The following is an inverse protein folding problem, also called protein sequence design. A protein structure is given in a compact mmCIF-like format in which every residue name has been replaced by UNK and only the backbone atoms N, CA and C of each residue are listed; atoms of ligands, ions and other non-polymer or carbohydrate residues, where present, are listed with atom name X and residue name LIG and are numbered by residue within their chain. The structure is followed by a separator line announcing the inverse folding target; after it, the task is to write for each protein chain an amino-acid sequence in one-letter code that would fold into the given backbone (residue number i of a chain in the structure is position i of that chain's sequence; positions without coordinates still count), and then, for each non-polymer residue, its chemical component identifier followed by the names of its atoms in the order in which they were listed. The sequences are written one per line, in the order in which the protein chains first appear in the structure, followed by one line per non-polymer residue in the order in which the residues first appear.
data_IF_879253276626
#
_entry.id   IF_879253276626
#
_cell.length_a   1.000
_cell.length_b   1.000
_cell.length_c   1.000
_cell.angle_alpha   90.00
_cell.angle_beta   90.00
_cell.angle_gamma   90.00
#
_symmetry.space_group_name_H-M   'P 1'
#
loop_
_entity.id
_entity.type
_entity.pdbx_description
1 polymer ?
#
# COMPACT_ATOMS: atom_id res chain seq x y z
N UNK A 1 17.09 -10.03 -13.61
CA UNK A 1 16.94 -8.64 -14.14
C UNK A 1 17.50 -8.00 -12.45
N UNK A 2 18.63 -7.08 -13.37
CA UNK A 2 19.40 -6.30 -11.69
C UNK A 2 18.03 -5.56 -11.46
N UNK A 3 18.22 -5.50 -10.68
CA UNK A 3 17.14 -4.37 -9.36
C UNK A 3 17.86 -3.03 -9.55
N UNK A 4 17.42 -2.08 -9.88
CA UNK A 4 17.51 -0.75 -10.43
C UNK A 4 17.73 0.29 -8.72
N UNK A 5 19.05 0.45 -8.24
CA UNK A 5 19.28 1.09 -6.97
C UNK A 5 18.44 2.37 -6.78
N UNK A 6 18.07 2.89 -7.91
CA UNK A 6 17.49 4.01 -7.81
C UNK A 6 15.52 3.98 -7.55
N UNK A 7 14.98 2.16 -8.19
CA UNK A 7 14.05 1.93 -7.83
C UNK A 7 14.14 1.51 -6.14
N UNK A 8 15.25 1.12 -5.48
CA UNK A 8 15.01 0.69 -4.41
C UNK A 8 15.21 1.61 -3.22
N UNK A 9 15.87 2.97 -3.74
CA UNK A 9 15.86 3.85 -3.08
C UNK A 9 14.51 4.66 -2.91
N UNK A 10 14.05 4.45 -3.87
CA UNK A 10 12.72 5.40 -4.37
C UNK A 10 11.30 4.23 -3.18
N UNK A 11 11.60 3.02 -3.38
CA UNK A 11 10.51 2.40 -2.69
C UNK A 11 10.65 2.22 -1.17
N UNK A 12 11.69 2.36 -0.53
CA UNK A 12 12.67 2.92 0.57
C UNK A 12 11.62 4.21 1.30
N UNK A 13 11.88 5.18 0.72
CA UNK A 13 11.66 6.16 1.07
C UNK A 13 9.72 6.36 1.01
N UNK A 14 9.05 5.91 -0.04
CA UNK A 14 7.60 5.76 0.21
C UNK A 14 7.32 4.63 1.21
N UNK A 15 8.06 3.46 1.22
CA UNK A 15 7.93 2.25 2.86
C UNK A 15 8.07 3.62 3.89
N UNK A 16 8.80 3.84 4.46
CA UNK A 16 9.34 4.73 5.30
C UNK A 16 8.05 5.83 5.81
N UNK A 17 7.88 6.78 4.67
CA UNK A 17 6.79 8.09 4.49
C UNK A 17 5.61 7.05 5.20
N UNK A 18 4.85 5.77 4.57
CA UNK A 18 3.62 5.47 4.80
C UNK A 18 3.84 4.96 5.75
N UNK A 19 5.18 3.99 6.63
CA UNK A 19 4.96 2.79 7.73
C UNK A 19 4.68 4.36 9.01
N UNK A 20 5.57 5.98 9.13
CA UNK A 20 5.53 7.00 9.66
C UNK A 20 4.49 7.44 9.90
N UNK A 21 3.81 7.55 8.44
CA UNK A 21 2.39 8.28 8.86
C UNK A 21 0.97 7.69 9.26
N UNK A 22 1.51 6.16 8.65
CA UNK A 22 0.58 4.98 9.77
C UNK A 22 0.36 4.68 10.92
N UNK A 23 1.31 4.74 11.45
CA UNK A 23 1.44 4.26 12.87
C UNK A 23 1.81 5.36 13.71
N UNK A 24 1.86 6.61 13.21
CA UNK A 24 2.74 7.97 13.78
C UNK A 24 4.03 7.63 14.44
N UNK A 25 4.45 6.89 14.19
CA UNK A 25 6.12 6.69 14.72
C UNK A 25 6.80 7.10 13.68
N UNK A 26 8.47 7.29 15.00
CA UNK A 26 9.55 7.72 13.98
C UNK A 26 10.46 6.94 14.68
N UNK A 27 10.40 5.73 14.61
CA UNK A 27 11.21 4.49 14.73
C UNK A 27 12.37 4.41 14.25
N UNK A 28 13.74 4.53 14.37
CA UNK A 28 14.72 4.12 13.96
C UNK A 28 14.39 3.03 13.12
N UNK A 29 13.98 1.82 13.37
CA UNK A 29 14.00 0.45 12.83
C UNK A 29 13.63 0.67 11.45
N UNK A 30 12.38 1.97 10.80
CA UNK A 30 11.33 1.88 9.86
C UNK A 30 12.38 3.21 8.63
N UNK A 31 13.23 3.52 9.34
CA UNK A 31 14.28 4.41 8.69
C UNK A 31 14.30 4.64 7.15
N UNK A 32 14.48 5.17 6.26
CA UNK A 32 15.15 4.92 5.00
C UNK A 32 16.09 4.22 4.67
N UNK A 33 17.11 4.29 5.81
CA UNK A 33 18.40 3.43 5.39
C UNK A 33 18.41 1.98 5.79
N UNK A 34 17.41 1.57 7.01
CA UNK A 34 17.15 0.42 7.33
C UNK A 34 16.32 -0.12 6.19
N UNK A 35 15.44 0.30 5.67
CA UNK A 35 14.14 -0.14 4.78
C UNK A 35 15.21 -0.16 3.67
N UNK A 36 16.05 0.27 2.83
CA UNK A 36 17.26 0.26 1.94
C UNK A 36 17.73 -0.74 1.59
N UNK A 37 18.42 -0.50 2.93
CA UNK A 37 19.76 -2.03 3.20
C UNK A 37 18.71 -2.98 3.58
N UNK A 38 17.75 -3.34 3.62
CA UNK A 38 16.79 -4.79 3.41
C UNK A 38 16.50 -5.14 2.12
N UNK A 39 16.11 -4.39 1.51
CA UNK A 39 15.53 -4.29 0.11
C UNK A 39 16.88 -4.58 -0.92
N UNK A 40 17.84 -4.06 -0.44
CA UNK A 40 19.45 -4.72 -1.04
C UNK A 40 19.26 -5.49 -0.87
N UNK A 41 19.50 -5.94 0.35
CA UNK A 41 20.16 -7.29 0.49
C UNK A 41 19.11 -8.31 0.13
N UNK A 42 17.58 -8.52 -0.31
CA UNK A 42 16.80 -9.31 -0.96
C UNK A 42 16.80 -9.23 -2.24
N UNK A 43 17.15 -8.56 -2.95
CA UNK A 43 17.74 -7.82 -4.43
C UNK A 43 18.76 -8.42 -4.73
N UNK A 44 19.78 -8.85 -3.74
CA UNK A 44 21.17 -8.76 -4.00
C UNK A 44 21.50 -9.82 -2.59
N UNK A 45 21.03 -11.19 -2.97
CA UNK A 45 20.80 -12.20 -1.77
C UNK A 45 22.73 -12.57 -1.66
N UNK A 46 23.06 -13.26 -0.81
CA UNK A 46 24.60 -13.78 -0.62
C UNK A 46 23.96 -15.16 -1.15
N UNK A 47 25.20 -15.90 -1.91
CA UNK A 47 24.66 -16.95 -3.04
C UNK A 47 24.07 -18.60 -2.43
N UNK A 48 24.14 -18.21 -1.11
CA UNK A 48 23.57 -19.74 -0.36
C UNK A 48 21.90 -19.01 0.21
N UNK A 49 21.61 -17.55 0.11
CA UNK A 49 19.97 -17.53 0.18
C UNK A 49 19.19 -17.65 -1.21
N UNK A 50 17.90 -17.44 -0.68
CA UNK A 50 17.14 -17.47 -1.99
C UNK A 50 17.00 -16.31 -3.02
N UNK A 51 17.40 -16.51 -4.08
CA UNK A 51 17.49 -15.38 -4.96
C UNK A 51 15.89 -15.12 -6.04
N UNK A 52 14.79 -15.40 -6.02
CA UNK A 52 13.82 -15.94 -6.71
C UNK A 52 12.77 -16.04 -5.81
N UNK A 53 11.45 -15.50 -5.84
CA UNK A 53 10.33 -16.18 -5.21
C UNK A 53 9.92 -15.22 -4.11
N UNK A 54 10.93 -14.41 -4.12
CA UNK A 54 10.81 -13.84 -2.37
C UNK A 54 9.20 -13.34 -1.87
N UNK A 55 8.90 -13.76 -1.45
CA UNK A 55 7.80 -13.58 -0.06
C UNK A 55 8.15 -12.45 1.14
N UNK A 56 6.65 -11.95 1.42
CA UNK A 56 6.77 -11.34 2.18
C UNK A 56 7.60 -11.59 3.85
N UNK A 57 7.42 -13.31 4.01
CA UNK A 57 7.95 -13.24 4.98
C UNK A 57 9.98 -13.34 5.12
N UNK A 58 10.14 -13.58 3.86
CA UNK A 58 11.59 -13.66 3.28
C UNK A 58 12.14 -11.77 3.58
N UNK A 59 11.11 -11.11 3.34
CA UNK A 59 11.25 -9.67 3.72
C UNK A 59 11.62 -9.27 5.29
N UNK A 60 10.61 -9.85 5.86
CA UNK A 60 10.81 -9.62 7.48
C UNK A 60 11.63 -10.38 7.97
N UNK A 61 12.20 -11.56 7.52
CA UNK A 61 13.78 -12.27 7.89
C UNK A 61 14.91 -11.42 7.44
N UNK A 62 15.08 -11.11 6.47
CA UNK A 62 15.84 -9.86 6.03
C UNK A 62 16.01 -8.31 7.11
N UNK A 63 14.67 -7.79 6.93
CA UNK A 63 14.63 -6.67 7.62
C UNK A 63 14.85 -6.70 9.58
N UNK A 64 14.60 -7.84 9.86
CA UNK A 64 15.27 -8.09 11.05
C UNK A 64 16.56 -8.65 11.58
N UNK A 65 17.24 -9.41 10.62
CA UNK A 65 18.40 -9.37 10.77
C UNK A 65 18.99 -7.70 10.04
N UNK A 66 18.57 -6.97 9.49
CA UNK A 66 19.26 -5.29 9.57
C UNK A 66 19.19 -4.42 10.77
N UNK A 67 17.82 -4.67 10.91
CA UNK A 67 17.62 -3.95 12.23
C UNK A 67 18.45 -4.32 13.85
N UNK A 68 18.29 -5.85 13.93
CA UNK A 68 19.64 -6.41 14.83
C UNK A 68 21.10 -6.52 14.59
N UNK A 69 21.38 -6.17 13.57
CA UNK A 69 22.76 -5.85 13.14
C UNK A 69 23.14 -4.30 13.12
N UNK A 70 22.13 -3.41 13.15
CA UNK A 70 22.59 -1.96 13.47
C UNK A 70 22.12 -1.27 14.92
N UNK A 71 21.07 -2.48 15.61
CA UNK A 71 20.72 -1.87 16.77
C UNK A 71 21.11 -2.92 17.64
N UNK A 72 21.24 -3.84 17.96
CA UNK A 72 20.82 -4.95 18.31
C UNK A 72 19.65 -4.91 18.66
N UNK A 73 19.60 -5.77 20.16
CA UNK A 73 17.87 -5.81 20.31
C UNK A 73 17.51 -4.96 20.92
N UNK A 74 17.64 -3.67 20.94
CA UNK A 74 16.94 -2.40 21.62
C UNK A 74 15.96 -2.23 21.27
N UNK A 75 15.81 -2.63 19.84
CA UNK A 75 13.97 -2.74 19.14
C UNK A 75 13.54 -3.27 18.91
N UNK A 76 13.57 -4.31 19.81
CA UNK A 76 13.15 -6.13 19.46
C UNK A 76 11.37 -5.51 19.58
N UNK A 77 11.02 -5.49 21.09
CA UNK A 77 9.73 -4.69 20.96
C UNK A 77 9.01 -3.97 20.44
N UNK A 78 9.88 -2.79 19.61
CA UNK A 78 9.11 -2.02 18.50
C UNK A 78 8.69 -2.71 17.31
N UNK A 79 10.03 -3.48 16.95
CA UNK A 79 10.18 -4.49 15.62
C UNK A 79 9.16 -5.37 15.68
N UNK A 80 8.70 -6.11 16.93
CA UNK A 80 7.73 -7.21 16.76
C UNK A 80 6.31 -5.89 16.47
N UNK A 81 6.06 -5.40 17.47
CA UNK A 81 4.87 -4.77 17.09
C UNK A 81 4.50 -4.56 15.82
N UNK A 82 5.34 -3.66 14.80
CA UNK A 82 5.35 -3.14 13.22
C UNK A 82 5.10 -4.04 12.65
N UNK A 83 5.86 -5.36 12.76
CA UNK A 83 5.82 -6.82 11.56
C UNK A 83 4.41 -7.25 12.16
N UNK A 84 4.12 -7.42 13.44
CA UNK A 84 2.77 -8.10 13.73
C UNK A 84 1.69 -7.72 12.48
N UNK A 85 1.69 -6.05 13.04
CA UNK A 85 0.86 -5.45 12.13
C UNK A 85 0.59 -5.84 10.94
N UNK A 86 1.75 -5.66 10.17
CA UNK A 86 2.25 -5.61 8.72
C UNK A 86 1.66 -7.47 8.61
N UNK A 87 2.02 -7.94 9.31
CA UNK A 87 1.53 -9.67 9.02
C UNK A 87 0.10 -9.24 8.64
N UNK A 88 -0.42 -8.90 9.87
CA UNK A 88 -1.96 -8.93 9.73
C UNK A 88 -2.86 -8.00 8.28
N UNK A 89 -2.25 -7.10 7.71
CA UNK A 89 -2.44 -6.37 6.75
C UNK A 89 -1.99 -7.33 5.26
N UNK A 90 -1.04 -7.88 5.36
CA UNK A 90 -0.94 -8.66 4.57
C UNK A 90 -1.69 -10.33 4.28
N UNK A 91 -1.52 -10.42 5.59
CA UNK A 91 -3.35 -11.76 5.79
C UNK A 91 -4.81 -10.78 4.90
N UNK A 92 -4.76 -9.83 5.58
CA UNK A 92 -6.18 -9.22 4.83
C UNK A 92 -6.19 -9.41 3.03
N UNK A 93 -4.92 -8.74 3.10
CA UNK A 93 -4.53 -8.76 1.16
C UNK A 93 -5.05 -10.03 0.58
N UNK A 94 -3.93 -10.76 0.95
CA UNK A 94 -4.27 -12.32 0.34
C UNK A 94 -5.54 -13.16 0.64
N UNK A 95 -6.45 -12.72 1.35
CA UNK A 95 -7.70 -12.88 1.44
C UNK A 95 -8.80 -12.30 0.54
N UNK A 96 -8.42 -11.07 0.32
CA UNK A 96 -8.77 -10.00 -0.76
C UNK A 96 -8.67 -10.58 -1.84
N UNK A 97 -6.91 -11.23 -2.14
CA UNK A 97 -6.83 -11.89 -3.45
C UNK A 97 -7.47 -13.01 -3.72
N UNK A 98 -7.37 -13.68 -2.68
CA UNK A 98 -8.07 -15.39 -3.01
C UNK A 98 -9.58 -14.78 -3.03
N UNK A 99 -10.22 -14.18 -2.25
CA UNK A 99 -11.60 -13.78 -2.66
C UNK A 99 -11.89 -13.32 -4.71
N UNK A 100 -10.98 -12.38 -4.80
CA UNK A 100 -10.98 -12.20 -6.77
C UNK A 100 -10.80 -13.34 -7.25
N UNK A 101 -9.85 -14.23 -7.14
CA UNK A 101 -9.24 -15.57 -8.04
C UNK A 101 -10.51 -16.38 -7.59
N UNK A 102 -11.34 -16.68 -6.93
CA UNK A 102 -12.43 -17.69 -6.68
C UNK A 102 -14.06 -17.14 -7.07
N UNK A 103 -13.70 -16.02 -7.89
CA UNK A 103 -14.79 -15.13 -7.89
C UNK A 103 -14.57 -15.60 -9.89
N UNK A 104 -14.71 -16.72 -10.43
CA UNK A 104 -14.92 -16.52 -11.84
C UNK A 104 -16.05 -15.91 -12.37
N UNK A 105 -17.53 -15.57 -11.19
CA UNK A 105 -18.04 -14.88 -11.28
C UNK A 105 -17.90 -13.48 -10.85
N UNK A 106 -18.01 -12.65 -10.70
CA UNK A 106 -17.67 -10.83 -10.31
C UNK A 106 -19.49 -10.79 -9.56
N UNK A 107 -19.93 -10.42 -9.01
CA UNK A 107 -21.41 -10.66 -8.22
C UNK A 107 -21.37 -9.08 -8.90
N UNK A 108 -21.93 -8.70 -9.79
CA UNK A 108 -22.34 -6.94 -9.58
C UNK A 108 -22.45 -6.49 -8.40
N UNK A 109 -21.70 -5.75 -8.13
CA UNK A 109 -21.84 -4.79 -7.34
C UNK A 109 -22.91 -3.95 -7.12
N UNK A 110 -23.51 -4.26 -5.82
CA UNK A 110 -25.13 -3.01 -6.25
C UNK A 110 -24.48 -2.03 -4.93
N UNK A 111 -24.06 -1.11 -5.60
CA UNK A 111 -23.62 0.52 -4.66
C UNK A 111 -24.87 0.84 -4.93
N UNK A 112 -25.29 1.65 -3.42
CA UNK A 112 -26.26 2.23 -3.88
C UNK A 112 -26.47 3.46 -3.95
N UNK A 113 -27.13 4.41 -4.57
CA UNK A 113 -27.08 5.71 -4.78
C UNK A 113 -26.08 6.44 -4.46
N UNK A 114 -25.40 6.86 -2.58
CA UNK A 114 -24.87 7.58 -2.07
C UNK A 114 -23.35 6.97 -2.51
N UNK A 115 -23.37 5.57 -2.78
CA UNK A 115 -21.76 5.48 -3.26
C UNK A 115 -21.49 5.64 -4.43
N UNK A 116 -22.39 5.29 -5.76
CA UNK A 116 -21.96 6.10 -6.83
C UNK A 116 -22.23 7.57 -7.16
N UNK A 117 -22.53 8.49 -6.01
CA UNK A 117 -22.49 9.98 -6.04
C UNK A 117 -21.08 10.48 -5.24
N UNK A 118 -20.47 9.55 -4.55
CA UNK A 118 -19.31 9.25 -3.78
C UNK A 118 -18.08 9.05 -4.68
N UNK A 119 -18.82 7.62 -5.58
CA UNK A 119 -17.29 7.69 -6.25
C UNK A 119 -16.85 8.29 -7.58
N UNK A 120 -18.11 8.97 -7.72
CA UNK A 120 -17.92 10.46 -9.05
C UNK A 120 -17.51 11.20 -8.40
N UNK A 121 -17.74 11.47 -7.25
CA UNK A 121 -17.23 12.90 -6.55
C UNK A 121 -15.82 12.59 -6.29
N UNK A 122 -15.22 11.37 -6.26
CA UNK A 122 -13.95 11.15 -5.80
C UNK A 122 -13.11 11.00 -7.72
N UNK A 123 -13.89 10.51 -8.43
CA UNK A 123 -13.10 10.64 -9.63
C UNK A 123 -13.03 11.84 -10.20
N UNK A 124 -13.98 12.66 -10.15
CA UNK A 124 -14.07 14.26 -10.67
C UNK A 124 -13.17 14.72 -9.45
N UNK A 125 -12.91 14.85 -8.53
CA UNK A 125 -11.45 15.34 -7.64
C UNK A 125 -9.99 15.07 -7.98
N UNK A 126 -10.29 13.25 -8.28
CA UNK A 126 -9.40 13.10 -8.76
C UNK A 126 -8.56 13.75 -10.04
N UNK A 127 -9.71 13.87 -10.99
CA UNK A 127 -9.70 14.53 -12.41
C UNK A 127 -9.08 15.95 -11.95
N UNK A 128 -9.46 16.63 -11.45
CA UNK A 128 -9.68 18.42 -11.12
C UNK A 128 -8.28 18.59 -10.23
N UNK A 129 -8.19 17.78 -9.54
CA UNK A 129 -6.87 17.65 -8.29
C UNK A 129 -7.71 18.37 -7.32
N UNK A 130 -8.79 18.10 -6.68
CA UNK A 130 -9.42 18.44 -5.93
C UNK A 130 -9.62 18.35 -4.44
N UNK A 131 -10.05 18.87 -3.24
CA UNK A 131 -10.42 18.12 -1.83
C UNK A 131 -10.89 16.64 -2.19
N UNK A 132 -10.40 15.66 -1.85
CA UNK A 132 -11.07 14.23 -1.76
C UNK A 132 -12.20 13.95 -1.05
N UNK A 133 -13.19 13.65 -1.27
CA UNK A 133 -14.56 13.82 -0.82
C UNK A 133 -14.72 12.80 0.48
N UNK A 134 -15.04 12.99 1.45
CA UNK A 134 -15.49 12.01 2.88
C UNK A 134 -16.35 10.85 2.07
N UNK A 135 -16.13 10.09 2.87
CA UNK A 135 -16.56 8.86 2.68
C UNK A 135 -17.82 8.60 3.12
N UNK A 136 -18.89 8.10 2.28
CA UNK A 136 -20.46 7.99 3.13
C UNK A 136 -19.98 6.64 3.70
N UNK A 137 -20.85 6.31 5.23
CA UNK A 137 -20.24 5.77 6.00
C UNK A 137 -21.24 4.40 5.24
N UNK A 138 -20.69 3.65 4.82
CA UNK A 138 -21.52 2.23 3.91
C UNK A 138 -20.67 1.38 5.13
N UNK A 139 -22.31 0.31 5.15
CA UNK A 139 -22.31 -0.67 5.79
C UNK A 139 -23.00 -2.37 5.14
N UNK A 140 -22.27 -3.20 5.11
CA UNK A 140 -22.26 -4.52 4.80
C UNK A 140 -21.10 -5.03 4.32
N UNK A 141 -21.45 -6.65 3.69
CA UNK A 141 -20.27 -7.72 3.21
C UNK A 141 -20.16 -7.32 2.38
N UNK A 142 -20.17 -6.72 1.21
CA UNK A 142 -20.77 -6.94 -0.36
C UNK A 142 -19.74 -5.66 -0.62
N UNK A 143 -18.56 -4.90 0.00
CA UNK A 143 -17.78 -3.97 -0.90
C UNK A 143 -16.55 -3.58 -0.41
N UNK A 144 -15.70 -4.60 -0.86
CA UNK A 144 -14.12 -4.70 -0.28
C UNK A 144 -14.02 -3.45 -1.49
N UNK A 145 -13.99 -3.73 -2.91
CA UNK A 145 -13.88 -2.56 -3.71
C UNK A 145 -13.81 -1.23 -3.45
N UNK A 146 -14.61 -0.95 -2.98
CA UNK A 146 -15.37 0.46 -2.49
C UNK A 146 -14.37 0.62 -0.97
N UNK A 147 -14.37 -0.45 -0.16
CA UNK A 147 -12.90 0.10 0.59
C UNK A 147 -11.91 0.17 0.03
N UNK A 148 -11.52 -0.60 -0.64
CA UNK A 148 -9.97 -0.51 -1.60
C UNK A 148 -9.80 1.09 -2.46
N UNK A 149 -11.05 1.13 -2.96
CA UNK A 149 -10.75 2.44 -3.54
C UNK A 149 -10.73 3.97 -2.22
N UNK A 150 -11.48 3.56 -1.13
CA UNK A 150 -11.35 4.48 -0.08
C UNK A 150 -9.37 4.55 0.23
N UNK A 151 -9.18 3.09 0.26
CA UNK A 151 -7.85 3.42 1.19
C UNK A 151 -7.13 3.65 0.34
N UNK A 152 -7.21 3.63 -1.08
CA UNK A 152 -6.19 4.66 -2.14
C UNK A 152 -6.47 5.99 -2.30
N UNK A 153 -7.58 6.32 -1.99
CA UNK A 153 -7.97 7.57 -1.69
C UNK A 153 -7.46 8.14 -0.29
N UNK A 154 -7.09 7.29 0.77
CA UNK A 154 -6.60 7.79 1.93
C UNK A 154 -4.41 8.36 1.57
N UNK A 155 -4.67 7.09 0.75
CA UNK A 155 -2.85 7.37 0.53
C UNK A 155 -2.88 8.39 -0.45
N UNK A 156 -4.06 8.79 -1.45
CA UNK A 156 -3.73 9.67 -2.22
C UNK A 156 -3.38 11.31 -1.49
N UNK A 157 -4.90 11.50 -0.19
CA UNK A 157 -4.30 12.65 0.55
C UNK A 157 -3.08 12.76 1.14
N UNK A 158 -2.33 11.77 0.94
CA UNK A 158 -0.80 12.07 1.90
C UNK A 158 0.35 12.40 1.02
N UNK A 159 -0.08 12.14 -0.41
CA UNK A 159 1.01 12.93 -0.94
C UNK A 159 0.31 14.08 -1.84
N UNK A 160 -1.30 14.55 -1.94
CA UNK A 160 -1.19 15.12 -2.41
C UNK A 160 -1.17 16.59 -2.90
N UNK A 161 -0.37 17.08 -1.36
CA UNK A 161 -0.04 18.88 -1.35
C UNK A 161 1.67 18.66 -1.27
N UNK A 162 1.93 17.20 -1.83
CA UNK A 162 3.55 17.51 -1.59
C UNK A 162 4.31 17.90 -2.87
N UNK A 163 5.24 18.48 -2.52
CA UNK A 163 5.84 19.61 -3.52
C UNK A 163 7.43 18.42 -4.16
N UNK A 164 7.74 17.21 -3.62
CA UNK A 164 8.76 16.46 -3.62
C UNK A 164 8.83 16.05 -5.27
N UNK A 165 9.99 16.57 -5.86
CA UNK A 165 9.75 15.87 -7.25
C UNK A 165 9.97 14.31 -7.63
N UNK A 166 10.26 13.14 -6.26
CA UNK A 166 9.90 11.67 -6.39
C UNK A 166 8.49 11.57 -6.27
N UNK A 167 7.93 12.48 -5.45
CA UNK A 167 6.18 12.13 -5.04
C UNK A 167 5.40 12.30 -6.12
N UNK A 168 5.63 13.33 -6.75
CA UNK A 168 5.07 13.65 -7.97
C UNK A 168 4.74 12.46 -8.74
N UNK A 169 5.36 11.72 -9.51
CA UNK A 169 5.65 10.37 -10.39
C UNK A 169 4.47 9.69 -9.62
N UNK A 170 4.78 9.67 -8.40
CA UNK A 170 3.96 8.48 -7.38
C UNK A 170 2.50 9.24 -7.15
N UNK A 171 2.13 10.33 -7.01
CA UNK A 171 1.21 10.31 -6.90
C UNK A 171 0.24 10.34 -7.88
N UNK A 172 0.92 10.72 -9.40
CA UNK A 172 0.38 10.57 -10.54
C UNK A 172 0.01 9.01 -10.97
N UNK A 173 0.88 8.46 -10.21
CA UNK A 173 0.48 6.82 -10.26
C UNK A 173 -1.04 6.34 -9.67
N UNK A 174 -1.06 7.10 -8.24
CA UNK A 174 -2.08 6.34 -7.06
C UNK A 174 -3.17 7.56 -7.93
N UNK A 175 -3.01 8.79 -8.45
CA UNK A 175 -4.45 8.96 -9.31
C UNK A 175 -4.90 8.10 -10.85
N UNK A 176 -4.18 7.72 -11.52
CA UNK A 176 -4.08 6.89 -12.23
C UNK A 176 -4.93 5.79 -11.82
N UNK A 177 -4.58 4.51 -10.63
CA UNK A 177 -5.58 3.93 -10.02
C UNK A 177 -6.71 4.54 -9.22
N UNK A 178 -6.60 5.31 -9.00
CA UNK A 178 -8.09 6.01 -8.65
C UNK A 178 -9.09 6.34 -9.37
N UNK A 179 -8.83 6.56 -10.75
CA UNK A 179 -9.47 7.08 -12.04
C UNK A 179 -9.91 5.48 -12.60
N UNK A 180 -9.17 4.31 -12.38
CA UNK A 180 -9.54 3.13 -12.85
C UNK A 180 -10.12 2.38 -12.30
N UNK A 181 -10.07 2.43 -10.32
CA UNK A 181 -11.54 1.76 -9.50
C UNK A 181 -12.68 2.67 -10.00
N UNK A 182 -12.36 3.72 -9.92
CA UNK A 182 -13.54 4.41 -10.30
C UNK A 182 -14.32 4.32 -11.59
N UNK A 183 -13.47 4.01 -12.68
CA UNK A 183 -14.28 3.19 -13.65
C UNK A 183 -14.82 2.36 -13.45
N UNK A 184 -14.14 0.98 -12.82
CA UNK A 184 -14.60 0.15 -12.80
C UNK A 184 -15.90 -0.32 -11.82
N UNK A 185 -15.88 0.55 -11.07
CA UNK A 185 -17.13 0.74 -10.09
C UNK A 185 -18.19 1.17 -10.76
N UNK A 186 -17.85 2.33 -11.83
CA UNK A 186 -19.10 3.15 -12.07
C UNK A 186 -19.59 2.45 -13.54
N UNK A 187 -18.92 1.23 -13.64
CA UNK A 187 -19.28 0.44 -15.27
C UNK A 187 -19.85 -0.98 -14.48
N UNK A 188 -19.70 -0.93 -13.62
CA UNK A 188 -20.45 -2.36 -12.73
C UNK A 188 -21.88 -1.93 -12.23
N UNK A 189 -21.93 -0.49 -12.04
CA UNK A 189 -23.11 0.12 -11.51
C UNK A 189 -24.49 -1.58 -12.30
N UNK A 190 -25.29 -2.09 -11.46
CA UNK A 190 -26.43 -2.65 -12.30
C UNK A 190 -27.16 -1.75 -12.84
N UNK A 191 -27.31 -2.75 -14.31
CA UNK A 191 -28.36 -2.41 -15.18
C UNK A 191 -29.48 -3.00 -14.51
#
# INVERSE_FOLDING_TARGET
ALVDNRSVLNLANWAHHLMRVGHKTNSAVISEDVLGKTLHYITNPPLFEKAQNIEFEDFCEAWKKIVFKLFGKNHDSEFQKIISELQWLNTQLKSEEKLERTAGFIPTIYLTQTEIDWTMAVQQAAEENLEMPKYPLSRGPQKPRLIDLYRTVQLYRIVQTTKLPEFIKHRDNIKATILDRCRGLLRDKAS
#
